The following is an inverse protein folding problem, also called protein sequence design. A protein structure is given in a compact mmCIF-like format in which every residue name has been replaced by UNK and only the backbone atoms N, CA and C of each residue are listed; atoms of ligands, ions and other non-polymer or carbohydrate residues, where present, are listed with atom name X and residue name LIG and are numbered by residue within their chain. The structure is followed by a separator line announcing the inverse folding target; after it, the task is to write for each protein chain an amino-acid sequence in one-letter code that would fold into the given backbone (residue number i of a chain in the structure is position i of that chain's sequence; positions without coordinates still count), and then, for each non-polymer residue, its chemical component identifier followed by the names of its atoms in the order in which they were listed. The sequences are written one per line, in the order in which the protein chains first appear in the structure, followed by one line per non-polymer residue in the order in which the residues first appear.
data_IF_818003392264
#
_entry.id   IF_818003392264
#
_cell.length_a   1.000
_cell.length_b   1.000
_cell.length_c   1.000
_cell.angle_alpha   90.00
_cell.angle_beta   90.00
_cell.angle_gamma   90.00
#
_symmetry.space_group_name_H-M   'P 1'
#
loop_
_entity.id
_entity.type
_entity.pdbx_description
1 polymer ?
#
# COMPACT_ATOMS: atom_id res chain seq x y z
N UNK A 1 4.90 6.54 -63.51
CA UNK A 1 5.86 6.03 -62.59
C UNK A 1 5.35 6.34 -61.29
N UNK A 2 4.37 5.34 -60.51
CA UNK A 2 3.58 5.77 -59.57
C UNK A 2 4.36 4.50 -58.03
N UNK A 3 4.56 6.45 -57.17
CA UNK A 3 5.73 5.18 -56.15
C UNK A 3 4.99 4.80 -55.06
N UNK A 4 4.84 3.65 -55.09
CA UNK A 4 4.18 3.02 -53.64
C UNK A 4 5.12 3.60 -52.32
N UNK A 5 4.12 3.84 -51.36
CA UNK A 5 5.01 4.19 -50.14
C UNK A 5 4.00 2.92 -49.24
N UNK A 6 5.27 2.15 -48.75
CA UNK A 6 5.08 0.97 -47.93
C UNK A 6 5.16 1.32 -46.79
N UNK A 7 4.53 2.04 -45.79
CA UNK A 7 4.19 2.24 -44.58
C UNK A 7 4.13 1.13 -43.37
N UNK A 8 5.10 0.80 -42.84
CA UNK A 8 5.57 -0.17 -42.02
C UNK A 8 4.87 0.64 -40.41
N UNK A 9 4.41 -0.32 -40.47
CA UNK A 9 3.43 -0.10 -38.98
C UNK A 9 4.60 -0.46 -37.65
N UNK A 10 4.88 0.10 -36.96
CA UNK A 10 5.71 -0.12 -35.77
C UNK A 10 4.61 -1.19 -34.58
N UNK A 11 4.52 -2.09 -34.85
CA UNK A 11 3.81 -2.52 -33.50
C UNK A 11 4.94 -1.81 -32.24
N UNK A 12 3.99 -1.08 -31.42
CA UNK A 12 4.34 -1.01 -29.95
C UNK A 12 3.62 -2.54 -28.83
N UNK A 13 4.54 -3.82 -29.08
CA UNK A 13 4.38 -4.28 -28.01
C UNK A 13 4.09 -3.55 -26.36
N UNK A 14 3.22 -3.10 -26.07
CA UNK A 14 2.46 -2.81 -24.54
C UNK A 14 3.02 -4.21 -23.93
N UNK A 15 3.83 -4.27 -23.19
CA UNK A 15 4.13 -5.21 -22.54
C UNK A 15 3.22 -5.12 -21.54
N UNK A 16 2.01 -6.28 -21.59
CA UNK A 16 1.03 -5.84 -20.21
C UNK A 16 1.01 -5.62 -18.85
N UNK A 17 1.04 -4.56 -18.49
CA UNK A 17 0.91 -4.35 -17.12
C UNK A 17 0.09 -5.49 -16.88
N UNK A 18 0.60 -5.75 -15.23
CA UNK A 18 -0.02 -6.68 -14.35
C UNK A 18 -0.40 -5.87 -13.46
N UNK A 19 -1.68 -5.48 -14.18
CA UNK A 19 -2.70 -5.17 -13.22
C UNK A 19 -3.26 -6.03 -12.08
N UNK A 20 -2.61 -5.56 -10.70
CA UNK A 20 -2.98 -6.33 -9.24
C UNK A 20 -4.42 -6.76 -9.28
N UNK A 21 -4.80 -7.53 -9.75
CA UNK A 21 -6.54 -7.49 -9.87
C UNK A 21 -6.98 -7.27 -8.51
N UNK A 22 -7.48 -6.38 -7.65
CA UNK A 22 -8.17 -6.47 -7.04
C UNK A 22 -8.73 -7.68 -6.99
N UNK A 23 -8.27 -8.39 -5.64
CA UNK A 23 -9.68 -9.78 -5.51
C UNK A 23 -10.68 -9.26 -5.07
N UNK A 24 -11.61 -9.50 -6.26
CA UNK A 24 -12.50 -9.25 -6.19
C UNK A 24 -12.66 -10.54 -5.85
N UNK A 25 -13.66 -10.66 -3.79
CA UNK A 25 -14.22 -12.25 -3.98
C UNK A 25 -15.71 -12.85 -4.86
N UNK A 26 -15.22 -13.69 -4.83
CA UNK A 26 -16.73 -14.01 -5.71
C UNK A 26 -17.32 -14.36 -4.94
N UNK A 27 -18.96 -14.06 -5.45
CA UNK A 27 -20.21 -14.34 -4.93
C UNK A 27 -20.39 -14.73 -3.74
N UNK A 28 -19.74 -16.14 -3.52
CA UNK A 28 -19.83 -17.47 -2.73
C UNK A 28 -18.55 -17.11 -1.39
N UNK A 29 -17.67 -16.48 -1.39
CA UNK A 29 -16.82 -15.62 -0.87
C UNK A 29 -17.19 -14.86 1.01
N UNK A 30 -16.40 -15.16 1.57
CA UNK A 30 -16.72 -14.17 2.97
C UNK A 30 -15.59 -13.21 2.59
N UNK A 31 -15.50 -11.91 2.69
CA UNK A 31 -14.77 -10.82 2.75
C UNK A 31 -14.04 -10.42 4.13
N UNK A 32 -12.58 -10.94 4.28
CA UNK A 32 -12.64 -10.37 5.12
C UNK A 32 -10.99 -9.06 5.22
N UNK A 33 -10.97 -8.28 6.12
CA UNK A 33 -10.25 -6.91 5.88
C UNK A 33 -9.02 -7.17 7.23
N UNK A 34 -7.81 -7.58 6.82
CA UNK A 34 -6.98 -7.64 7.78
C UNK A 34 -6.36 -6.53 8.30
N UNK A 35 -6.50 -6.99 9.84
CA UNK A 35 -6.45 -5.84 11.18
C UNK A 35 -4.73 -6.44 11.87
N UNK A 36 -4.75 -4.94 12.36
CA UNK A 36 -2.98 -5.37 12.96
C UNK A 36 -3.10 -6.24 13.72
N UNK A 37 -2.02 -7.19 14.03
CA UNK A 37 -1.84 -8.41 14.36
C UNK A 37 -2.08 -9.98 13.76
N UNK A 38 -3.10 -9.52 13.04
CA UNK A 38 -3.48 -10.39 11.87
C UNK A 38 -1.74 -11.38 11.18
N UNK A 39 -1.72 -12.89 11.32
CA UNK A 39 -1.62 -13.68 10.51
C UNK A 39 -2.61 -14.63 9.70
N UNK A 40 -2.14 -14.67 8.23
CA UNK A 40 -3.13 -15.68 7.34
C UNK A 40 -2.99 -17.16 7.99
N UNK A 41 -2.02 -17.14 8.65
CA UNK A 41 -2.36 -18.44 9.28
C UNK A 41 -3.63 -18.13 10.54
N UNK A 42 -3.67 -17.55 10.87
CA UNK A 42 -4.41 -17.37 11.87
C UNK A 42 -6.10 -16.86 11.36
N UNK A 43 -6.32 -16.03 10.66
CA UNK A 43 -7.63 -16.11 9.39
C UNK A 43 -7.89 -17.11 9.37
N UNK A 44 -6.88 -18.43 8.34
CA UNK A 44 -7.16 -19.44 8.07
C UNK A 44 -7.88 -20.44 9.12
N UNK A 45 -7.02 -20.06 10.35
CA UNK A 45 -7.76 -21.16 11.43
C UNK A 45 -9.21 -20.34 12.10
N UNK A 46 -9.26 -19.64 12.07
CA UNK A 46 -10.48 -18.80 12.39
C UNK A 46 -11.68 -18.96 11.45
N UNK A 47 -11.52 -19.28 10.40
CA UNK A 47 -12.51 -19.58 9.18
C UNK A 47 -12.58 -20.87 9.05
N UNK A 48 -11.84 -21.99 9.40
CA UNK A 48 -11.98 -23.17 9.41
C UNK A 48 -11.55 -23.88 7.57
N UNK A 49 -10.39 -22.86 7.19
CA UNK A 49 -9.54 -23.04 6.08
C UNK A 49 -8.13 -23.53 6.60
N UNK A 50 -7.24 -24.09 5.47
CA UNK A 50 -6.14 -23.83 5.82
C UNK A 50 -5.18 -23.04 4.62
N UNK A 51 -3.77 -22.60 6.19
CA UNK A 51 -3.29 -21.63 5.28
C UNK A 51 -2.98 -21.73 3.52
N UNK A 52 -2.62 -22.88 2.99
CA UNK A 52 -2.18 -22.99 1.92
C UNK A 52 -3.61 -22.54 0.96
N UNK A 53 -4.72 -23.11 1.46
CA UNK A 53 -6.03 -23.15 0.55
C UNK A 53 -6.13 -21.35 0.29
N UNK A 54 -6.31 -21.08 1.46
CA UNK A 54 -6.66 -19.11 1.81
C UNK A 54 -5.34 -18.22 0.79
N UNK A 55 -3.90 -19.04 1.16
CA UNK A 55 -2.94 -18.25 0.16
C UNK A 55 -3.12 -18.34 -1.23
N UNK A 56 -3.49 -19.99 -1.71
CA UNK A 56 -3.47 -19.71 -3.40
C UNK A 56 -4.99 -19.26 -3.55
N UNK A 57 -6.10 -19.24 -2.89
CA UNK A 57 -7.38 -18.65 -3.16
C UNK A 57 -7.19 -17.18 -3.35
N UNK A 58 -6.29 -16.42 -2.75
CA UNK A 58 -5.77 -14.84 -2.70
C UNK A 58 -4.60 -14.76 -3.56
N UNK A 59 -4.53 -15.55 -4.41
CA UNK A 59 -2.96 -15.37 -5.04
C UNK A 59 -1.88 -14.36 -4.38
N UNK A 60 -1.70 -15.28 -3.03
CA UNK A 60 -0.75 -14.97 -2.26
C UNK A 60 0.62 -15.37 -2.19
N UNK A 61 1.31 -15.33 -2.64
CA UNK A 61 2.75 -16.21 -3.03
C UNK A 61 3.92 -16.02 -1.82
N UNK A 62 3.21 -15.26 -0.93
CA UNK A 62 4.06 -15.32 0.50
C UNK A 62 3.15 -15.42 1.85
N UNK A 63 2.66 -16.59 2.50
CA UNK A 63 1.45 -16.67 3.64
C UNK A 63 2.36 -15.40 4.39
N UNK A 64 3.42 -15.23 4.28
CA UNK A 64 3.73 -14.69 5.99
C UNK A 64 3.71 -12.99 5.99
N UNK A 65 3.26 -12.54 4.58
CA UNK A 65 2.91 -11.45 3.83
C UNK A 65 1.88 -10.81 3.75
N UNK A 66 0.83 -10.63 4.57
CA UNK A 66 0.20 -9.85 4.70
C UNK A 66 -0.17 -8.38 5.23
N UNK A 67 -1.17 -7.68 5.45
CA UNK A 67 -0.74 -6.09 5.28
C UNK A 67 -2.17 -5.76 5.42
N UNK A 68 -2.30 -5.26 6.67
CA UNK A 68 -3.26 -4.37 7.47
C UNK A 68 -4.19 -3.65 6.63
N UNK A 69 -5.61 -3.56 6.38
CA UNK A 69 -6.46 -3.59 5.37
C UNK A 69 -6.37 -4.21 3.82
N UNK A 70 -5.53 -4.94 4.24
CA UNK A 70 -5.35 -6.32 2.54
C UNK A 70 -6.89 -6.97 2.75
N UNK A 71 -7.67 -7.06 1.61
CA UNK A 71 -8.63 -7.66 1.42
C UNK A 71 -8.64 -9.16 1.36
N UNK A 72 -8.69 -10.09 2.05
CA UNK A 72 -8.72 -11.60 1.91
C UNK A 72 -10.31 -12.15 1.71
N UNK A 73 -10.03 -13.01 0.61
CA UNK A 73 -11.45 -13.83 0.20
C UNK A 73 -11.39 -15.31 0.71
N UNK A 74 -12.30 -15.26 1.60
CA UNK A 74 -12.69 -16.62 2.33
C UNK A 74 -13.27 -17.57 1.36
N UNK A 75 -12.63 -18.61 0.93
CA UNK A 75 -13.16 -19.53 0.12
C UNK A 75 -14.51 -20.47 0.71
N UNK A 76 -15.58 -20.31 0.04
CA UNK A 76 -16.61 -21.25 0.47
C UNK A 76 -17.41 -20.55 1.63
N UNK A 77 -19.21 -20.55 1.75
CA UNK A 77 -19.45 -20.46 2.98
C UNK A 77 -19.61 -21.81 3.39
N UNK A 78 -19.12 -22.41 3.35
CA UNK A 78 -18.85 -23.84 3.78
C UNK A 78 -19.55 -23.97 5.29
N UNK A 79 -20.72 -24.59 5.27
CA UNK A 79 -21.19 -25.04 6.49
C UNK A 79 -20.00 -26.03 7.43
N UNK A 80 -18.94 -25.23 8.15
CA UNK A 80 -18.22 -25.66 8.80
C UNK A 80 -18.88 -25.48 10.46
N UNK A 81 -19.05 -27.01 11.21
CA UNK A 81 -19.37 -27.17 11.70
C UNK A 81 -18.76 -26.24 13.34
N UNK A 82 -19.45 -25.24 13.46
CA UNK A 82 -18.88 -24.36 14.71
C UNK A 82 -18.81 -25.44 16.11
N UNK A 83 -17.40 -25.47 16.32
CA UNK A 83 -17.51 -25.72 17.79
C UNK A 83 -18.00 -24.89 18.49
N UNK A 84 -18.49 -25.38 19.76
CA UNK A 84 -19.37 -24.45 20.86
C UNK A 84 -18.89 -23.48 21.55
N UNK A 85 -19.31 -22.18 21.44
CA UNK A 85 -18.53 -21.14 21.78
C UNK A 85 -19.33 -20.08 21.26
N UNK A 86 -20.43 -19.49 21.87
CA UNK A 86 -20.74 -18.09 21.90
C UNK A 86 -21.49 -17.33 20.97
N UNK A 87 -22.62 -17.07 20.93
CA UNK A 87 -23.58 -15.74 20.61
C UNK A 87 -23.07 -15.96 19.14
N UNK A 88 -24.20 -15.67 18.78
CA UNK A 88 -24.85 -14.98 16.97
C UNK A 88 -24.83 -13.63 17.64
N UNK A 89 -24.04 -12.60 17.34
CA UNK A 89 -24.10 -11.28 17.03
C UNK A 89 -24.36 -10.63 16.11
N UNK A 90 -25.35 -10.31 15.64
CA UNK A 90 -25.29 -9.46 14.42
C UNK A 90 -24.14 -8.31 14.49
N UNK A 91 -22.97 -8.08 13.34
CA UNK A 91 -22.44 -7.67 13.28
C UNK A 91 -22.81 -6.27 12.36
N UNK A 92 -23.29 -5.37 13.65
CA UNK A 92 -23.08 -3.46 13.30
C UNK A 92 -21.96 -3.82 12.16
N UNK A 93 -22.13 -2.62 10.98
CA UNK A 93 -21.20 -1.93 10.64
C UNK A 93 -19.73 -1.82 11.21
N UNK A 94 -18.89 -2.14 10.65
CA UNK A 94 -17.49 -1.83 11.04
C UNK A 94 -17.44 -0.87 11.69
N UNK A 95 -17.42 -0.38 12.93
CA UNK A 95 -16.93 0.89 13.81
C UNK A 95 -15.58 0.66 13.58
N UNK A 96 -14.98 1.61 12.97
CA UNK A 96 -13.74 2.05 12.94
C UNK A 96 -13.09 2.09 14.27
N UNK A 97 -12.47 0.68 14.29
CA UNK A 97 -11.21 0.69 15.57
C UNK A 97 -10.18 1.55 15.16
N UNK A 98 -10.21 2.85 15.65
CA UNK A 98 -9.00 3.80 15.68
C UNK A 98 -8.03 2.43 16.18
N UNK A 99 -6.78 2.37 15.33
CA UNK A 99 -6.02 1.68 16.43
C UNK A 99 -5.83 1.76 17.50
N UNK A 100 -5.26 0.80 18.15
CA UNK A 100 -4.88 0.82 19.52
C UNK A 100 -3.99 1.80 19.72
N UNK A 101 -4.29 3.17 20.04
CA UNK A 101 -3.61 3.88 20.77
C UNK A 101 -2.69 3.95 21.99
N UNK A 102 -1.18 3.60 21.40
CA UNK A 102 -0.11 3.03 22.31
C UNK A 102 -0.57 4.61 23.57
N UNK A 103 -0.71 4.23 24.73
CA UNK A 103 -1.13 4.80 25.53
C UNK A 103 -0.24 6.23 25.66
N UNK A 104 -1.16 7.64 25.70
CA UNK A 104 -0.89 8.94 25.66
C UNK A 104 0.42 9.61 25.35
N UNK A 105 0.57 9.42 24.58
CA UNK A 105 1.39 10.39 23.74
C UNK A 105 0.61 11.73 22.66
N UNK A 106 -0.29 12.45 23.65
CA UNK A 106 -1.05 13.62 22.95
C UNK A 106 0.18 13.55 21.40
N UNK A 107 -0.55 13.72 20.18
CA UNK A 107 0.10 13.93 19.16
C UNK A 107 0.66 15.48 19.25
N UNK A 108 1.71 15.64 19.52
CA UNK A 108 2.53 16.83 19.30
C UNK A 108 1.91 17.59 17.80
N UNK A 109 1.54 18.24 18.09
CA UNK A 109 0.73 19.05 16.92
C UNK A 109 1.58 19.63 16.19
N UNK A 110 3.03 19.75 16.13
CA UNK A 110 4.29 20.33 15.96
C UNK A 110 5.04 19.77 14.96
N UNK A 111 4.94 18.17 15.28
CA UNK A 111 6.09 17.61 14.42
C UNK A 111 6.36 17.89 13.14
N UNK A 112 7.20 19.09 12.76
CA UNK A 112 7.91 19.00 11.19
C UNK A 112 9.19 18.41 11.57
N UNK A 113 9.90 18.64 10.36
CA UNK A 113 11.64 18.06 10.05
C UNK A 113 12.33 19.60 9.77
N UNK A 114 13.09 19.74 10.18
CA UNK A 114 13.88 21.15 9.47
C UNK A 114 14.99 20.87 8.46
N UNK A 115 14.91 19.63 8.10
CA UNK A 115 16.23 19.60 7.35
C UNK A 115 16.02 17.53 6.58
N UNK A 116 15.88 17.55 5.39
CA UNK A 116 16.18 16.03 4.95
C UNK A 116 17.74 15.45 5.74
N UNK A 117 17.18 14.26 6.07
CA UNK A 117 18.34 13.24 6.88
C UNK A 117 18.55 12.18 6.21
N UNK A 118 17.78 11.81 5.23
CA UNK A 118 17.79 10.43 4.54
C UNK A 118 19.21 10.33 3.74
N UNK A 119 19.71 9.40 3.43
CA UNK A 119 20.75 8.72 2.55
C UNK A 119 20.13 8.92 0.92
N UNK A 120 21.25 10.37 0.05
CA UNK A 120 21.21 10.45 -1.71
C UNK A 120 21.45 8.91 -2.04
N UNK A 121 21.15 8.55 -2.98
CA UNK A 121 20.01 9.23 -3.89
C UNK A 121 18.43 7.92 -3.44
N UNK A 122 17.77 7.77 -2.12
CA UNK A 122 17.20 7.05 -1.79
C UNK A 122 16.00 7.67 -1.74
N UNK A 123 14.57 6.56 -2.12
CA UNK A 123 13.59 7.03 -2.36
C UNK A 123 13.32 7.63 -1.14
N UNK A 124 13.93 7.39 0.05
CA UNK A 124 13.30 8.15 0.97
C UNK A 124 13.79 9.64 0.91
N UNK A 125 14.83 9.71 0.51
CA UNK A 125 15.79 11.07 0.44
C UNK A 125 14.91 11.86 -0.79
N UNK A 126 14.46 11.45 -1.56
CA UNK A 126 13.43 12.19 -2.31
C UNK A 126 12.31 12.70 -1.85
N UNK A 127 11.45 11.30 -1.36
CA UNK A 127 10.31 11.63 -0.66
C UNK A 127 10.27 12.72 0.04
N UNK A 128 11.25 12.79 1.26
CA UNK A 128 11.21 13.97 1.74
C UNK A 128 11.56 15.31 1.26
N UNK A 129 12.86 15.30 0.40
CA UNK A 129 12.90 16.45 -0.19
C UNK A 129 11.65 16.74 -1.03
N UNK A 130 11.13 16.60 -1.98
CA UNK A 130 10.26 16.89 -3.01
C UNK A 130 8.75 16.96 -1.60
N UNK A 131 8.57 16.19 -0.63
CA UNK A 131 7.47 16.63 0.05
C UNK A 131 7.64 18.13 0.95
N UNK A 132 9.20 18.61 1.41
CA UNK A 132 9.59 20.05 1.80
C UNK A 132 9.48 21.24 0.61
N UNK A 133 9.80 20.32 -0.65
CA UNK A 133 9.71 21.17 -1.78
C UNK A 133 7.67 21.91 -1.94
N UNK A 134 6.95 21.01 -1.50
CA UNK A 134 5.46 21.56 -1.74
C UNK A 134 5.26 21.87 -0.34
N UNK A 135 5.60 21.10 0.97
CA UNK A 135 4.65 22.21 2.00
C UNK A 135 5.53 22.68 2.93
N UNK A 136 6.86 23.16 2.65
CA UNK A 136 7.83 24.13 3.45
C UNK A 136 8.76 23.24 4.31
N UNK A 137 7.84 21.64 4.33
CA UNK A 137 8.70 21.52 5.81
C UNK A 137 9.16 20.02 5.65
N UNK A 138 10.26 19.31 6.15
CA UNK A 138 10.39 17.97 6.25
C UNK A 138 10.17 16.92 6.98
N UNK A 139 9.64 15.89 6.68
CA UNK A 139 9.24 14.82 7.62
C UNK A 139 9.77 14.70 9.19
N UNK A 140 9.22 14.26 10.23
CA UNK A 140 10.09 14.43 11.62
C UNK A 140 10.87 13.33 11.87
N UNK A 141 10.10 12.23 10.97
CA UNK A 141 11.19 11.12 11.26
C UNK A 141 12.49 10.59 11.29
N UNK A 142 13.54 10.37 11.14
CA UNK A 142 14.85 10.44 11.21
C UNK A 142 15.70 9.08 11.10
N UNK A 143 14.86 7.83 12.17
CA UNK A 143 15.94 6.89 12.71
C UNK A 143 14.80 5.96 12.12
N UNK A 144 15.10 4.31 12.00
CA UNK A 144 14.71 3.38 11.90
C UNK A 144 13.27 3.67 10.50
N UNK A 145 14.08 4.42 9.23
CA UNK A 145 12.81 4.96 8.53
C UNK A 145 13.05 4.56 7.28
N UNK A 146 13.14 2.76 7.10
CA UNK A 146 13.06 2.61 5.86
C UNK A 146 11.65 2.94 5.20
N UNK A 147 11.77 2.94 3.79
CA UNK A 147 10.41 3.63 3.24
C UNK A 147 9.05 2.64 4.09
N UNK A 148 9.13 1.49 4.26
CA UNK A 148 7.97 0.48 4.51
C UNK A 148 7.40 0.79 5.84
N UNK A 149 8.22 1.39 6.53
CA UNK A 149 7.69 1.75 8.05
C UNK A 149 7.32 3.55 8.06
N UNK A 150 7.55 4.04 7.14
CA UNK A 150 7.12 5.40 6.89
C UNK A 150 5.03 5.92 7.27
N UNK A 151 4.35 4.87 7.22
CA UNK A 151 3.17 4.94 7.42
C UNK A 151 3.18 4.77 9.20
N UNK A 152 3.95 3.72 9.71
CA UNK A 152 3.64 3.60 11.39
C UNK A 152 4.67 5.04 11.39
N UNK A 153 5.58 5.40 10.98
CA UNK A 153 6.26 6.98 11.56
C UNK A 153 5.27 7.91 11.66
N UNK A 154 4.31 7.72 10.49
CA UNK A 154 3.42 9.43 10.59
C UNK A 154 2.18 8.86 11.71
N UNK A 155 2.08 7.97 11.74
CA UNK A 155 1.21 7.71 12.81
C UNK A 155 1.59 7.92 14.22
N UNK A 156 2.83 7.72 14.34
CA UNK A 156 3.94 8.17 15.82
C UNK A 156 3.68 9.62 15.76
N UNK A 157 3.80 10.64 14.53
CA UNK A 157 4.50 12.03 14.67
C UNK A 157 2.91 12.69 14.29
N UNK A 158 1.72 11.80 14.36
CA UNK A 158 0.25 12.70 14.25
C UNK A 158 0.15 12.98 13.16
N UNK A 159 0.69 12.61 12.32
CA UNK A 159 0.52 12.85 10.60
C UNK A 159 -0.60 11.96 10.56
N UNK A 160 -1.24 12.42 9.24
CA UNK A 160 -2.24 11.83 8.70
C UNK A 160 -2.21 10.72 7.83
N UNK A 161 -2.61 9.29 7.61
CA UNK A 161 -2.54 8.61 6.81
C UNK A 161 -4.03 8.17 6.23
N UNK A 162 -4.33 8.23 5.00
CA UNK A 162 -5.31 8.04 3.86
C UNK A 162 -4.93 6.16 3.36
N UNK A 163 -6.01 6.23 3.00
CA UNK A 163 -6.04 5.25 1.66
C UNK A 163 -6.50 5.47 0.53
N UNK A 164 -6.45 6.67 0.68
CA UNK A 164 -7.04 7.97 -1.09
C UNK A 164 -5.99 8.62 -1.26
N UNK A 165 -5.57 8.76 -2.31
CA UNK A 165 -4.65 9.81 -2.43
C UNK A 165 -5.05 11.18 -2.65
N UNK A 166 -3.76 11.98 -2.72
CA UNK A 166 -3.92 13.90 -2.63
C UNK A 166 -2.50 13.79 -3.41
N UNK A 167 -2.96 15.10 -4.38
CA UNK A 167 -1.49 15.75 -4.91
C UNK A 167 -0.46 16.40 -3.39
N UNK A 168 0.70 16.40 -3.64
CA UNK A 168 1.27 16.09 -2.50
C UNK A 168 1.86 15.36 -1.76
N UNK A 169 0.77 14.31 -1.09
CA UNK A 169 0.58 13.16 0.21
C UNK A 169 2.38 12.57 -0.76
N UNK A 170 2.79 12.03 -0.08
CA UNK A 170 3.96 10.51 0.17
C UNK A 170 2.94 9.81 -0.08
N UNK A 171 3.27 8.49 -0.84
CA UNK A 171 2.77 7.21 -1.11
C UNK A 171 3.87 6.19 -0.72
N UNK A 172 3.60 5.27 0.40
CA UNK A 172 4.18 4.30 0.79
C UNK A 172 3.49 2.78 0.06
N UNK A 173 4.08 2.12 -0.09
CA UNK A 173 4.44 0.78 -1.21
C UNK A 173 5.24 -0.21 0.15
N UNK A 174 4.23 -0.94 0.70
CA UNK A 174 4.88 -2.50 1.49
C UNK A 174 5.52 -3.20 0.90
N UNK A 175 6.56 -3.67 1.49
CA UNK A 175 7.41 -4.62 0.51
C UNK A 175 6.74 -5.76 -0.82
N UNK A 176 7.17 -5.61 -1.38
CA UNK A 176 6.96 -6.44 -2.92
C UNK A 176 5.47 -6.06 -3.49
N UNK A 177 4.98 -5.13 -3.24
CA UNK A 177 3.59 -4.10 -2.96
C UNK A 177 4.27 -3.53 -4.57
N UNK A 178 3.38 -3.76 -5.43
CA UNK A 178 3.84 -3.48 -7.07
C UNK A 178 5.25 -2.44 -7.72
N UNK A 179 5.83 -3.54 -7.03
CA UNK A 179 7.57 -3.67 -7.98
C UNK A 179 8.30 -3.22 -6.69
N UNK A 180 7.76 -2.39 -5.71
CA UNK A 180 8.59 -2.30 -4.28
C UNK A 180 9.58 -3.58 -3.83
N UNK A 181 10.58 -3.60 -3.77
CA UNK A 181 11.41 -4.65 -2.81
C UNK A 181 11.15 -4.56 -1.53
N UNK A 182 12.34 -5.66 -0.72
CA UNK A 182 12.04 -5.37 0.70
C UNK A 182 11.91 -4.46 2.05
N UNK A 183 12.72 -3.54 0.99
CA UNK A 183 12.36 -2.48 2.20
C UNK A 183 11.22 -1.09 1.71
N UNK A 184 10.46 -1.58 0.60
CA UNK A 184 9.17 -1.10 0.52
C UNK A 184 9.91 -0.26 -0.11
N UNK A 185 8.77 1.35 -0.44
CA UNK A 185 9.21 2.09 -1.75
C UNK A 185 7.96 3.32 -1.31
N UNK A 186 9.04 4.53 -1.74
CA UNK A 186 8.00 6.01 -0.57
C UNK A 186 8.19 7.03 -2.15
N UNK A 187 7.17 7.31 -2.68
CA UNK A 187 7.35 8.30 -3.73
C UNK A 187 6.25 9.54 -3.12
N UNK A 188 6.34 10.95 -4.34
CA UNK A 188 5.67 11.92 -3.73
C UNK A 188 4.15 11.89 -4.98
N UNK A 189 2.98 11.98 -4.49
CA UNK A 189 2.03 12.03 -5.72
C UNK A 189 1.96 13.42 -6.31
N UNK A 190 2.16 13.05 -7.69
CA UNK A 190 2.29 14.46 -8.45
C UNK A 190 0.60 14.83 -9.11
N UNK A 191 -0.16 13.79 -9.17
CA UNK A 191 -1.13 14.06 -10.14
C UNK A 191 -2.30 12.88 -9.52
N UNK A 192 -3.36 12.86 -9.20
CA UNK A 192 -4.39 11.72 -9.26
C UNK A 192 -5.44 12.08 -9.90
N UNK A 193 -4.99 10.40 -11.15
CA UNK A 193 -5.75 10.31 -12.58
C UNK A 193 -7.23 9.91 -12.42
N UNK A 194 -8.23 9.92 -12.97
CA UNK A 194 -9.94 9.98 -13.12
C UNK A 194 -10.38 8.23 -12.68
N UNK A 195 -9.33 7.48 -12.36
CA UNK A 195 -9.58 6.24 -11.79
C UNK A 195 -8.61 5.68 -10.44
N UNK A 196 -8.69 6.88 -10.06
CA UNK A 196 -8.22 7.07 -8.82
C UNK A 196 -6.41 7.01 -8.90
N UNK A 197 -5.44 5.69 -9.76
CA UNK A 197 -4.43 6.18 -9.85
C UNK A 197 -3.80 7.16 -9.53
N UNK A 198 -2.24 7.23 -9.28
CA UNK A 198 -1.38 8.11 -9.56
C UNK A 198 -0.68 8.22 -10.05
N UNK A 199 0.04 9.45 -10.43
CA UNK A 199 1.35 9.45 -11.03
C UNK A 199 1.99 10.23 -9.92
N UNK A 200 2.89 9.39 -9.32
CA UNK A 200 3.77 9.81 -8.51
C UNK A 200 5.93 9.55 -8.91
N UNK A 201 6.19 10.79 -8.37
CA UNK A 201 8.16 10.90 -8.29
C UNK A 201 8.77 10.18 -7.28
N UNK A 202 9.65 9.63 -7.99
CA UNK A 202 10.62 8.89 -7.30
C UNK A 202 11.69 9.07 -7.46
N UNK A 203 13.07 8.34 -6.79
CA UNK A 203 14.20 7.70 -6.80
C UNK A 203 14.16 6.69 -6.46
N UNK A 204 15.78 6.37 -7.33
CA UNK A 204 15.88 4.52 -6.52
C UNK A 204 14.34 3.95 -7.18
N UNK A 205 13.93 4.14 -8.36
CA UNK A 205 13.56 3.39 -9.17
C UNK A 205 13.49 3.22 -10.24
N UNK A 206 13.85 2.27 -11.30
CA UNK A 206 14.37 1.93 -12.42
C UNK A 206 15.62 2.13 -12.36
N UNK A 207 16.28 1.78 -13.42
CA UNK A 207 17.53 1.36 -13.98
C UNK A 207 18.66 2.30 -13.47
N UNK A 208 18.33 3.55 -13.32
CA UNK A 208 18.89 4.81 -13.06
C UNK A 208 18.64 5.09 -11.51
N UNK A 209 19.38 5.02 -10.11
CA UNK A 209 18.81 5.23 -8.72
C UNK A 209 19.24 6.52 -8.78
N UNK A 210 19.78 7.66 -9.41
CA UNK A 210 19.90 9.41 -9.37
C UNK A 210 19.23 9.70 -9.98
N UNK A 211 18.12 8.98 -10.91
CA UNK A 211 17.18 10.04 -11.51
C UNK A 211 15.93 10.03 -10.89
N UNK A 212 15.17 11.24 -11.18
CA UNK A 212 14.24 11.22 -10.51
C UNK A 212 13.05 10.76 -11.78
N UNK A 213 12.29 9.82 -11.33
CA UNK A 213 11.50 9.33 -12.23
C UNK A 213 9.95 9.59 -11.82
N UNK A 214 8.75 9.30 -12.77
CA UNK A 214 7.64 9.22 -12.77
C UNK A 214 7.10 7.98 -12.85
N UNK A 215 5.91 7.66 -11.91
CA UNK A 215 5.78 5.61 -12.17
C UNK A 215 4.07 5.99 -11.76
N UNK A 216 3.17 5.27 -12.83
CA UNK A 216 2.13 5.06 -11.98
C UNK A 216 1.75 4.38 -10.87
N UNK A 217 1.17 4.55 -9.95
CA UNK A 217 0.58 3.38 -9.16
C UNK A 217 -0.95 3.33 -8.31
N UNK A 218 -1.25 2.28 -7.87
CA UNK A 218 -2.60 2.20 -8.06
C UNK A 218 -2.90 2.30 -5.83
N UNK A 219 -3.70 2.68 -5.68
CA UNK A 219 -4.23 2.67 -4.45
C UNK A 219 -4.46 1.12 -4.06
N UNK A 220 -4.50 0.46 -3.11
CA UNK A 220 -5.04 -0.74 -2.42
C UNK A 220 -4.02 -1.21 -1.37
N UNK A 221 -4.03 -2.77 -1.21
CA UNK A 221 -3.30 -3.58 0.13
C UNK A 221 -2.03 -2.81 0.14
N UNK A 222 -1.65 -2.91 1.38
CA UNK A 222 -0.01 -2.24 1.13
C UNK A 222 0.49 -1.22 0.69
N UNK A 223 -0.72 0.47 0.48
CA UNK A 223 -0.80 1.47 -0.20
C UNK A 223 -1.08 2.51 0.75
N UNK A 224 -0.37 3.03 1.16
CA UNK A 224 -0.85 4.22 2.04
C UNK A 224 -0.50 5.58 1.60
N UNK A 225 -1.21 6.60 1.84
CA UNK A 225 -1.02 8.28 1.53
C UNK A 225 -0.36 8.48 2.94
N UNK A 226 0.01 9.50 2.79
CA UNK A 226 0.69 10.19 3.81
C UNK A 226 0.48 11.82 4.07
N UNK A 227 0.18 12.75 4.97
CA UNK A 227 0.54 13.90 4.67
C UNK A 227 -0.10 14.51 6.47
N UNK A 228 0.30 16.22 6.29
CA UNK A 228 0.26 16.43 7.83
C UNK A 228 -1.05 17.38 7.66
#
# INVERSE_FOLDING_TARGET
MALLFLGATLGVNVAGAHASAYNVCSGTDRTYIVVGGDTLGGIAARYGTSLATLASHNSIGNPNLIYINQRICIPGGGTGKAGNGGGVTTYAAPVMHTAPVAANVAPSSSAIGYRNVFPYPACTWWADQRYAQIHGYFVPWTTNSMAWQWTARAYNFGWHVSYWPTVGSIIDLQPWVQGAYGGGHVAVVERVLGNGHVIASSMSWGANPYAVTYWQFAPGPGVTFISR
#
